data_IF_195211060239
#
_entry.id   IF_195211060239
#
_cell.length_a   1.000
_cell.length_b   1.000
_cell.length_c   1.000
_cell.angle_alpha   90.00
_cell.angle_beta   90.00
_cell.angle_gamma   90.00
#
_symmetry.space_group_name_H-M   'P 1'
#
loop_
_entity.id
_entity.type
_entity.pdbx_description
1 polymer ?
#
# COMPACT_ATOMS: atom_id res chain seq x y z
N UNK A 1 -42.23 2.79 5.15
CA UNK A 1 -41.02 2.76 3.92
C UNK A 1 -41.21 3.61 2.90
N UNK A 2 -40.72 4.97 3.15
CA UNK A 2 -40.53 6.27 2.08
C UNK A 2 -40.45 5.58 0.61
N UNK A 3 -41.24 6.26 -0.03
CA UNK A 3 -40.52 6.12 -1.45
C UNK A 3 -39.00 6.76 -1.63
N UNK A 4 -38.71 7.65 -0.62
CA UNK A 4 -36.75 8.00 -1.10
C UNK A 4 -35.68 7.27 -0.06
N UNK A 5 -36.14 6.54 0.82
CA UNK A 5 -35.63 6.06 1.44
C UNK A 5 -35.20 4.53 0.12
N UNK A 6 -36.51 3.88 -0.43
CA UNK A 6 -35.69 2.90 -1.08
C UNK A 6 -35.16 3.30 -2.35
N UNK A 7 -35.50 4.66 -3.16
CA UNK A 7 -34.23 4.93 -4.01
C UNK A 7 -32.79 5.45 -3.37
N UNK A 8 -32.62 5.73 -2.15
CA UNK A 8 -31.30 5.77 -1.58
C UNK A 8 -30.63 5.21 -1.90
N UNK A 9 -31.59 3.60 -1.06
CA UNK A 9 -30.98 2.58 -1.12
C UNK A 9 -30.59 1.70 -1.98
N UNK A 10 -31.22 1.92 -3.49
CA UNK A 10 -31.10 1.65 -4.64
C UNK A 10 -29.53 2.19 -5.14
N UNK A 11 -29.48 3.64 -5.05
CA UNK A 11 -28.44 4.13 -5.33
C UNK A 11 -27.19 4.01 -4.83
N UNK A 12 -27.05 3.68 -3.07
CA UNK A 12 -26.20 3.20 -2.71
C UNK A 12 -25.52 2.02 -3.38
N UNK A 13 -26.40 1.08 -3.22
CA UNK A 13 -25.71 -0.37 -3.89
C UNK A 13 -25.32 0.01 -5.13
N UNK A 14 -25.64 0.86 -6.40
CA UNK A 14 -25.37 0.63 -7.28
C UNK A 14 -23.97 1.32 -7.09
N UNK A 15 -23.72 2.57 -6.21
CA UNK A 15 -22.74 3.08 -6.13
C UNK A 15 -21.33 2.16 -5.17
N UNK A 16 -22.44 1.54 -4.28
CA UNK A 16 -21.12 0.36 -3.71
C UNK A 16 -20.45 -0.67 -4.94
N UNK A 17 -21.25 -1.19 -6.16
CA UNK A 17 -21.04 -2.24 -6.89
C UNK A 17 -20.36 -1.28 -8.10
N UNK A 18 -20.20 -0.06 -8.30
CA UNK A 18 -19.53 0.64 -9.07
C UNK A 18 -18.19 0.51 -8.51
N UNK A 19 -17.95 0.74 -7.07
CA UNK A 19 -17.04 1.48 -6.37
C UNK A 19 -15.94 -0.07 -6.23
N UNK A 20 -16.69 -1.37 -6.22
CA UNK A 20 -16.12 -2.45 -6.07
C UNK A 20 -15.32 -2.81 -7.33
N UNK A 21 -16.31 -2.77 -8.23
CA UNK A 21 -15.46 -2.79 -9.68
C UNK A 21 -14.28 -2.42 -9.75
N UNK A 22 -14.32 -0.51 -9.47
CA UNK A 22 -13.13 0.43 -9.55
C UNK A 22 -12.17 -0.13 -8.97
N UNK A 23 -12.43 -0.61 -7.97
CA UNK A 23 -11.57 -1.42 -6.43
C UNK A 23 -10.73 -2.66 -7.07
N UNK A 24 -11.26 -3.39 -7.89
CA UNK A 24 -11.17 -4.42 -9.36
C UNK A 24 -9.91 -3.84 -10.06
N UNK A 25 -9.50 -2.73 -10.10
CA UNK A 25 -9.04 -2.31 -11.49
C UNK A 25 -7.50 -2.54 -10.32
N UNK A 26 -6.43 -3.13 -11.60
CA UNK A 26 -4.88 -3.31 -11.31
C UNK A 26 -4.50 -2.65 -10.69
N UNK A 27 -4.56 -1.04 -11.13
CA UNK A 27 -3.66 -0.08 -10.73
C UNK A 27 -4.04 0.30 -9.49
N UNK A 28 -5.30 0.02 -8.84
CA UNK A 28 -5.80 0.62 -7.55
C UNK A 28 -5.00 -0.63 -6.64
N UNK A 29 -5.19 -1.73 -6.77
CA UNK A 29 -4.93 -3.13 -6.08
C UNK A 29 -3.58 -2.65 -6.01
N UNK A 30 -2.60 -2.24 -6.94
CA UNK A 30 -1.08 -2.49 -7.21
C UNK A 30 -0.82 -1.19 -6.23
N UNK A 31 -1.68 0.05 -6.21
CA UNK A 31 -1.39 1.05 -5.43
C UNK A 31 -1.40 1.01 -3.93
N UNK A 32 -2.51 0.51 -3.78
CA UNK A 32 -2.73 -0.06 -2.19
C UNK A 32 -1.61 -0.80 -1.23
N UNK A 33 -1.26 -2.06 -2.59
CA UNK A 33 -0.12 -2.74 -2.12
C UNK A 33 1.41 -2.06 -1.85
N UNK A 34 1.49 -0.91 -2.57
CA UNK A 34 3.02 -0.05 -2.38
C UNK A 34 2.74 0.87 -1.34
N UNK A 35 1.30 1.21 -0.97
CA UNK A 35 0.96 2.05 0.01
C UNK A 35 0.96 1.90 1.41
N UNK A 36 0.53 0.69 1.59
CA UNK A 36 0.50 -0.20 2.36
C UNK A 36 2.42 -0.58 2.90
N UNK A 37 3.02 -1.19 1.95
CA UNK A 37 4.65 -1.33 2.43
C UNK A 37 4.92 0.24 2.44
N UNK A 38 5.11 0.77 2.31
CA UNK A 38 5.74 2.56 2.19
C UNK A 38 5.33 3.03 4.09
N UNK A 39 3.55 2.15 4.34
CA UNK A 39 3.58 2.81 5.61
C UNK A 39 4.53 1.95 6.49
N UNK A 40 4.28 0.49 6.63
CA UNK A 40 5.26 -0.28 7.27
C UNK A 40 6.76 -0.11 7.38
N UNK A 41 7.03 0.53 6.00
CA UNK A 41 8.78 1.09 6.04
C UNK A 41 9.06 2.46 7.11
N UNK A 42 8.02 3.42 7.04
CA UNK A 42 8.39 4.74 7.43
C UNK A 42 8.52 4.06 8.91
N UNK A 43 7.76 3.45 9.60
CA UNK A 43 7.41 3.08 10.80
C UNK A 43 8.71 2.37 11.14
N UNK A 44 9.25 0.97 10.44
CA UNK A 44 9.94 0.57 10.69
C UNK A 44 11.29 1.10 10.29
N UNK A 45 11.80 2.26 9.94
CA UNK A 45 12.88 3.24 9.56
C UNK A 45 12.57 4.00 11.14
N UNK A 46 11.45 4.31 11.20
CA UNK A 46 10.81 5.62 12.19
C UNK A 46 11.02 6.81 11.93
N UNK A 47 10.93 7.22 10.29
CA UNK A 47 11.15 7.90 8.96
C UNK A 47 10.81 9.21 9.84
N UNK A 48 9.53 9.15 10.73
CA UNK A 48 9.01 10.79 11.62
C UNK A 48 9.77 10.99 12.51
N UNK A 49 10.51 9.91 13.55
CA UNK A 49 11.60 10.36 14.78
C UNK A 49 12.77 10.92 13.94
N UNK A 50 13.48 10.26 12.54
CA UNK A 50 14.15 10.83 12.15
C UNK A 50 14.22 12.22 11.03
N UNK A 51 13.00 12.52 10.68
CA UNK A 51 12.48 13.83 10.57
C UNK A 51 12.61 14.87 11.60
N UNK A 52 11.62 14.73 12.54
CA UNK A 52 11.18 15.88 13.84
C UNK A 52 13.05 15.86 14.52
N UNK A 53 13.75 14.66 14.40
CA UNK A 53 15.27 15.32 15.24
C UNK A 53 16.19 16.03 13.68
N UNK A 54 15.77 15.62 12.74
CA UNK A 54 16.58 16.51 11.77
C UNK A 54 15.87 17.86 11.89
N UNK A 55 15.03 18.28 11.82
CA UNK A 55 14.55 19.58 12.10
C UNK A 55 14.94 20.18 13.62
N UNK A 56 15.27 19.61 14.42
CA UNK A 56 15.78 20.35 15.94
C UNK A 56 17.15 20.42 15.55
N UNK A 57 17.89 19.61 14.95
CA UNK A 57 19.20 19.60 14.74
C UNK A 57 20.23 20.68 14.12
N UNK A 58 18.90 21.52 13.31
CA UNK A 58 19.77 23.12 12.50
C UNK A 58 20.73 22.78 11.68
N UNK A 59 21.10 20.99 11.33
CA UNK A 59 22.21 20.50 9.77
C UNK A 59 21.58 19.54 9.76
N UNK A 60 20.87 19.98 8.96
CA UNK A 60 19.80 18.73 8.30
C UNK A 60 21.09 17.48 7.58
N UNK A 61 21.60 17.58 6.71
CA UNK A 61 22.61 17.00 5.74
C UNK A 61 23.22 15.97 6.70
N UNK A 62 24.16 16.52 8.14
CA UNK A 62 24.96 15.74 8.54
C UNK A 62 23.55 15.05 9.68
N UNK A 63 23.23 15.34 10.04
CA UNK A 63 22.16 14.52 10.98
C UNK A 63 21.58 13.10 10.00
N UNK A 64 21.03 13.57 8.66
CA UNK A 64 20.50 13.14 7.44
C UNK A 64 21.90 11.47 7.32
N UNK A 65 22.65 12.03 7.16
CA UNK A 65 24.02 10.74 7.08
C UNK A 65 23.92 10.46 8.50
N UNK A 66 24.24 10.62 9.42
CA UNK A 66 24.48 9.95 10.54
C UNK A 66 23.12 9.26 11.16
N UNK A 67 21.87 9.47 10.77
CA UNK A 67 20.56 8.37 11.48
C UNK A 67 20.67 7.44 10.47
N UNK A 68 20.75 7.80 8.98
CA UNK A 68 21.18 6.52 8.48
C UNK A 68 22.18 5.35 8.24
N UNK A 69 23.20 6.01 8.87
CA UNK A 69 25.03 5.55 8.67
C UNK A 69 24.83 4.72 10.22
N UNK A 70 24.92 3.17 10.26
CA UNK A 70 25.30 2.18 10.69
C UNK A 70 23.53 1.64 11.30
N UNK A 71 22.66 2.09 10.39
CA UNK A 71 21.24 1.27 10.09
C UNK A 71 21.55 0.40 9.03
N UNK A 72 21.13 -0.99 8.96
CA UNK A 72 20.74 -2.09 8.46
C UNK A 72 19.60 -1.44 7.62
N UNK A 73 19.96 -0.04 6.90
CA UNK A 73 18.86 0.14 5.94
C UNK A 73 18.79 -0.26 4.69
N UNK A 74 20.15 -0.85 4.15
CA UNK A 74 20.64 -2.17 2.82
C UNK A 74 19.27 -3.32 2.91
N UNK A 75 19.67 -3.80 4.20
CA UNK A 75 18.69 -5.04 4.57
C UNK A 75 17.54 -4.97 4.65
N UNK A 76 16.84 -3.60 5.38
CA UNK A 76 15.46 -3.21 5.31
C UNK A 76 14.77 -3.27 4.29
N UNK A 77 15.60 -2.36 2.99
CA UNK A 77 15.19 -2.38 1.92
C UNK A 77 15.19 -3.42 0.94
N UNK A 78 15.94 -4.40 1.03
CA UNK A 78 15.92 -5.52 0.70
C UNK A 78 14.51 -6.41 1.12
N UNK A 79 14.25 -6.34 2.28
CA UNK A 79 13.78 -6.81 2.83
C UNK A 79 12.05 -6.63 2.20
N UNK A 80 11.98 -5.38 1.78
CA UNK A 80 10.90 -4.58 1.64
C UNK A 80 11.00 -5.17 0.00
N UNK A 81 11.65 -4.89 -0.86
CA UNK A 81 11.78 -5.10 -2.18
C UNK A 81 11.42 -6.94 -2.54
N UNK A 82 11.66 -7.78 -1.32
CA UNK A 82 11.69 -9.11 -1.61
C UNK A 82 9.99 -9.26 -0.85
N UNK A 83 9.05 -8.51 0.04
CA UNK A 83 7.61 -8.50 0.32
C UNK A 83 7.17 -8.25 -1.03
N UNK A 84 7.58 -7.18 -1.59
CA UNK A 84 7.02 -6.62 -2.97
C UNK A 84 7.01 -7.64 -4.33
N UNK A 85 7.66 -8.18 -4.25
CA UNK A 85 7.99 -9.81 -4.73
C UNK A 85 7.27 -10.45 -4.68
N UNK A 86 6.58 -11.27 -3.62
CA UNK A 86 6.02 -11.91 -2.79
C UNK A 86 5.11 -11.68 -3.17
N UNK A 87 4.12 -10.64 -2.77
CA UNK A 87 2.85 -9.77 -2.99
C UNK A 87 2.45 -10.07 -4.41
N UNK A 88 3.66 -9.40 -5.13
CA UNK A 88 3.18 -9.66 -6.89
C UNK A 88 3.21 -10.95 -7.34
N UNK A 89 3.68 -12.17 -6.96
CA UNK A 89 4.01 -13.23 -7.06
C UNK A 89 2.92 -13.91 -6.83
N UNK A 90 1.98 -14.01 -5.48
CA UNK A 90 0.42 -14.46 -4.78
C UNK A 90 -0.48 -14.25 -5.94
N UNK A 91 -0.25 -12.54 -6.33
CA UNK A 91 -1.23 -12.07 -7.05
C UNK A 91 -1.79 -12.99 -7.94
N UNK A 92 0.02 -12.76 -9.28
CA UNK A 92 0.08 -13.14 -10.56
C UNK A 92 -0.56 -15.00 -10.30
N UNK A 93 -0.15 -15.51 -9.48
CA UNK A 93 -0.26 -16.80 -9.77
C UNK A 93 -2.26 -16.80 -9.42
N UNK A 94 -2.38 -16.11 -8.42
CA UNK A 94 -3.83 -16.21 -8.23
C UNK A 94 -4.84 -15.88 -9.36
N UNK A 95 -4.57 -14.66 -9.97
CA UNK A 95 -4.84 -14.09 -11.28
C UNK A 95 -4.97 -15.00 -12.19
N UNK A 96 -3.82 -16.08 -12.42
CA UNK A 96 -3.83 -17.55 -13.32
C UNK A 96 -4.76 -18.60 -13.15
N UNK A 97 -4.29 -18.66 -11.47
CA UNK A 97 -5.18 -20.03 -11.82
C UNK A 97 -6.85 -19.35 -11.58
N UNK A 98 -7.20 -17.82 -11.25
CA UNK A 98 -8.70 -17.80 -11.64
C UNK A 98 -9.21 -17.74 -13.07
N UNK A 99 -8.34 -17.59 -14.02
CA UNK A 99 -8.66 -17.96 -15.24
C UNK A 99 -8.35 -18.85 -15.89
N UNK A 100 -7.61 -19.73 -15.04
CA UNK A 100 -7.70 -21.19 -15.94
C UNK A 100 -9.02 -21.87 -15.29
N UNK A 101 -9.77 -21.69 -13.81
CA UNK A 101 -10.80 -22.45 -13.82
C UNK A 101 -12.38 -21.76 -14.41
N UNK A 102 -12.24 -20.52 -15.54
CA UNK A 102 -13.12 -20.40 -15.97
C UNK A 102 -13.12 -20.74 -17.69
N UNK A 103 -11.87 -20.91 -18.20
CA UNK A 103 -11.77 -21.53 -19.49
C UNK A 103 -11.74 -22.99 -19.44
N UNK A 104 -11.78 -23.73 -18.39
CA UNK A 104 -11.68 -25.44 -18.16
C UNK A 104 -13.11 -25.55 -17.64
#
# INVERSE_FOLDING_TARGET
MTLMNMKNRIMLSVYLEFFMRKLNNPFISESLIFITLAVILSIFVSVPSVISNMFISGNYYRYFIMAFSGTDLLVQMILVLTGFMILFFIKNITFRAMLRERFV
#
